data_IF_073237007842
#
_entry.id   IF_073237007842
#
_cell.length_a   1.000
_cell.length_b   1.000
_cell.length_c   1.000
_cell.angle_alpha   90.00
_cell.angle_beta   90.00
_cell.angle_gamma   90.00
#
_symmetry.space_group_name_H-M   'P 1'
#
loop_
_entity.id
_entity.type
_entity.pdbx_description
1 polymer ?
#
# COMPACT_ATOMS: atom_id res chain seq x y z
N UNK A 1 -37.25 -5.42 2.34
CA UNK A 1 -36.00 -5.07 1.56
C UNK A 1 -35.07 -5.77 1.04
N UNK A 2 -34.70 -6.36 0.25
CA UNK A 2 -33.66 -7.19 0.00
C UNK A 2 -32.21 -6.53 0.15
N UNK A 3 -31.44 -5.64 1.12
CA UNK A 3 -30.13 -5.35 1.17
C UNK A 3 -29.17 -6.36 0.09
N UNK A 4 -28.73 -6.25 -1.11
CA UNK A 4 -27.95 -6.48 -2.07
C UNK A 4 -26.82 -6.20 -0.82
N UNK A 5 -26.06 -7.05 -0.42
CA UNK A 5 -24.69 -6.61 -0.02
C UNK A 5 -24.16 -6.41 -1.56
N UNK A 6 -23.65 -5.10 -0.96
CA UNK A 6 -22.50 -4.74 -2.57
C UNK A 6 -21.45 -5.35 -2.34
N UNK A 7 -20.64 -5.89 -3.37
CA UNK A 7 -19.66 -6.59 -3.77
C UNK A 7 -18.79 -5.88 -3.06
N UNK A 8 -17.41 -6.42 -2.28
CA UNK A 8 -16.25 -5.72 -1.85
C UNK A 8 -15.20 -6.93 -2.17
N UNK A 9 -13.69 -5.74 -2.27
CA UNK A 9 -12.47 -6.40 -2.72
C UNK A 9 -11.95 -7.46 -1.49
N UNK A 10 -11.02 -8.38 -1.52
CA UNK A 10 -10.41 -8.42 -3.05
C UNK A 10 -11.61 -9.05 -3.93
N UNK A 11 -11.29 -8.57 -5.68
CA UNK A 11 -12.08 -9.45 -6.56
C UNK A 11 -10.85 -10.33 -7.41
N UNK A 12 -11.77 -11.13 -8.39
CA UNK A 12 -10.69 -12.43 -8.93
C UNK A 12 -9.70 -11.57 -9.92
N UNK A 13 -9.80 -10.40 -10.79
CA UNK A 13 -8.58 -9.60 -10.72
C UNK A 13 -8.91 -8.15 -10.35
N UNK A 14 -7.92 -8.17 -9.61
CA UNK A 14 -7.39 -7.08 -8.44
C UNK A 14 -6.15 -6.13 -8.89
N UNK A 15 -5.94 -5.29 -8.33
CA UNK A 15 -5.08 -3.91 -8.74
C UNK A 15 -4.28 -3.67 -6.57
N UNK A 16 -3.49 -3.20 -6.80
CA UNK A 16 -2.29 -2.73 -5.18
C UNK A 16 -3.29 -0.90 -5.22
N UNK A 17 -2.89 -0.32 -5.99
CA UNK A 17 -3.71 0.60 -6.18
C UNK A 17 -3.09 2.44 -7.01
N UNK A 18 -1.95 2.17 -7.21
CA UNK A 18 -1.14 3.30 -7.76
C UNK A 18 -1.02 3.11 -9.06
N UNK A 19 -0.86 4.20 -10.32
CA UNK A 19 -0.96 4.44 -11.38
C UNK A 19 -0.18 5.59 -12.00
N UNK A 20 0.51 5.13 -12.75
CA UNK A 20 1.34 6.08 -13.55
C UNK A 20 0.90 7.58 -13.90
N UNK A 21 1.44 8.23 -13.03
CA UNK A 21 0.74 9.74 -13.22
C UNK A 21 0.77 10.27 -14.49
N UNK A 22 0.00 11.60 -15.20
CA UNK A 22 0.16 11.97 -16.81
C UNK A 22 0.84 12.98 -16.65
N UNK A 23 1.60 13.23 -17.58
CA UNK A 23 2.39 14.62 -17.84
C UNK A 23 2.21 15.87 -17.38
N UNK A 24 0.54 15.95 -17.62
CA UNK A 24 -0.47 17.06 -16.80
C UNK A 24 -0.17 17.11 -15.52
N UNK A 25 -0.28 16.22 -14.62
CA UNK A 25 -0.21 16.33 -12.91
C UNK A 25 1.12 16.72 -12.77
N UNK A 26 2.56 16.10 -13.46
CA UNK A 26 3.77 16.21 -13.17
C UNK A 26 4.11 18.07 -13.33
N UNK A 27 3.88 18.07 -14.54
CA UNK A 27 3.87 19.55 -14.83
C UNK A 27 3.25 20.66 -14.36
N UNK A 28 1.76 20.10 -13.69
CA UNK A 28 1.09 21.28 -12.85
C UNK A 28 1.90 20.98 -11.18
N UNK A 29 2.52 19.76 -10.74
CA UNK A 29 3.13 20.31 -9.48
C UNK A 29 4.30 20.65 -9.77
N UNK A 30 5.09 20.53 -10.29
CA UNK A 30 6.40 21.47 -10.72
C UNK A 30 5.75 23.12 -10.71
N UNK A 31 5.03 23.42 -11.33
CA UNK A 31 4.16 24.34 -11.67
C UNK A 31 4.47 25.31 -9.96
N UNK A 32 3.44 23.96 -9.10
CA UNK A 32 3.01 24.77 -8.07
C UNK A 32 4.01 25.18 -7.27
N UNK A 33 5.13 24.27 -6.95
CA UNK A 33 6.61 24.09 -6.34
C UNK A 33 7.15 25.47 -6.79
N UNK A 34 6.75 25.72 -8.28
CA UNK A 34 7.96 27.18 -8.51
C UNK A 34 7.19 28.49 -8.53
N UNK A 35 5.61 28.05 -7.54
CA UNK A 35 4.99 29.46 -7.45
C UNK A 35 4.43 30.06 -8.79
N UNK A 36 4.20 29.01 -9.86
CA UNK A 36 3.32 29.21 -10.96
C UNK A 36 1.78 29.26 -10.99
N UNK A 37 1.41 28.39 -10.24
CA UNK A 37 -0.01 27.30 -9.89
C UNK A 37 0.04 27.88 -8.81
N UNK A 38 -1.23 28.55 -8.10
CA UNK A 38 -1.66 28.11 -6.92
C UNK A 38 -2.52 26.31 -6.67
N UNK A 39 -2.94 26.54 -5.14
CA UNK A 39 -3.13 24.90 -4.37
C UNK A 39 -4.75 24.53 -5.54
N UNK A 40 -5.17 25.69 -5.52
CA UNK A 40 -6.97 25.52 -6.41
C UNK A 40 -6.32 24.93 -7.42
N UNK A 41 -5.76 25.44 -8.69
CA UNK A 41 -4.85 25.28 -9.80
C UNK A 41 -4.65 23.40 -10.03
N UNK A 42 -3.44 23.77 -9.01
CA UNK A 42 -3.04 21.80 -8.66
C UNK A 42 -3.94 21.18 -8.79
N UNK A 43 -5.05 21.81 -7.83
CA UNK A 43 -6.19 20.09 -7.38
C UNK A 43 -7.06 20.61 -9.00
N UNK A 44 -7.03 21.09 -9.76
CA UNK A 44 -8.39 21.25 -10.78
C UNK A 44 -7.73 19.99 -11.56
N UNK A 45 -6.17 20.09 -11.89
CA UNK A 45 -5.33 19.14 -12.62
C UNK A 45 -5.40 17.69 -12.06
N UNK A 46 -5.35 17.59 -10.79
CA UNK A 46 -5.34 16.31 -10.26
C UNK A 46 -6.69 16.08 -10.44
N UNK A 47 -8.02 16.70 -10.20
CA UNK A 47 -9.29 15.85 -10.49
C UNK A 47 -9.86 15.54 -11.47
N UNK A 48 -9.18 16.58 -12.51
CA UNK A 48 -9.55 16.23 -13.71
C UNK A 48 -8.85 15.08 -14.73
N UNK A 49 -7.26 14.45 -14.07
CA UNK A 49 -6.84 13.42 -14.25
C UNK A 49 -7.14 11.80 -13.74
N UNK A 50 -7.66 12.55 -12.28
CA UNK A 50 -8.41 11.16 -11.39
C UNK A 50 -9.80 10.98 -11.99
N UNK A 51 -10.58 11.54 -12.77
CA UNK A 51 -11.84 11.57 -13.78
C UNK A 51 -11.06 10.45 -14.79
N UNK A 52 -10.41 10.90 -15.48
CA UNK A 52 -10.02 10.10 -16.30
C UNK A 52 -9.60 8.93 -16.24
N UNK A 53 -8.57 8.65 -15.21
CA UNK A 53 -8.13 7.55 -14.26
C UNK A 53 -8.76 6.41 -14.22
N UNK A 54 -10.23 6.97 -13.44
CA UNK A 54 -11.63 6.18 -13.02
C UNK A 54 -11.86 5.79 -14.45
N UNK A 55 -12.73 6.96 -15.26
CA UNK A 55 -13.41 6.15 -16.45
C UNK A 55 -12.44 5.12 -17.13
N UNK A 56 -10.96 5.20 -17.02
CA UNK A 56 -10.25 3.64 -17.76
C UNK A 56 -10.15 2.85 -17.33
N UNK A 57 -10.26 2.77 -15.82
CA UNK A 57 -10.41 1.40 -15.00
C UNK A 57 -11.65 1.06 -14.95
N UNK A 58 -12.86 1.64 -15.27
CA UNK A 58 -13.81 1.31 -15.42
C UNK A 58 -13.86 0.06 -17.04
N UNK A 59 -13.12 1.33 -17.60
CA UNK A 59 -13.48 0.54 -19.55
C UNK A 59 -12.35 -0.76 -19.01
N UNK A 60 -11.93 -0.77 -18.30
CA UNK A 60 -11.00 -2.10 -17.84
C UNK A 60 -11.66 -2.79 -17.62
N UNK A 61 -12.98 -2.75 -16.83
CA UNK A 61 -13.69 -3.58 -16.67
C UNK A 61 -12.97 -4.16 -14.98
N UNK A 62 -12.65 -2.97 -14.22
CA UNK A 62 -12.00 -3.20 -12.82
C UNK A 62 -13.19 -2.94 -11.54
N UNK A 63 -13.29 -3.96 -10.91
CA UNK A 63 -14.67 -3.44 -9.75
C UNK A 63 -13.83 -2.55 -8.84
N UNK A 64 -12.46 -2.67 -8.54
CA UNK A 64 -12.14 -1.34 -7.50
C UNK A 64 -11.83 -0.52 -8.28
N UNK A 65 -11.75 0.68 -7.78
CA UNK A 65 -11.39 1.90 -8.14
C UNK A 65 -10.51 2.72 -7.12
N UNK A 66 -9.31 3.48 -7.55
CA UNK A 66 -8.91 4.21 -6.88
C UNK A 66 -8.43 5.86 -7.40
N UNK A 67 -7.66 6.68 -6.84
CA UNK A 67 -7.34 7.43 -7.37
C UNK A 67 -6.11 7.99 -8.24
N UNK A 68 -5.73 6.58 -8.06
CA UNK A 68 -4.32 6.00 -8.57
C UNK A 68 -2.76 6.94 -7.77
N UNK A 69 -3.11 7.40 -6.44
CA UNK A 69 -2.38 8.29 -5.90
C UNK A 69 -1.73 9.51 -6.29
N UNK A 70 -2.60 9.79 -7.16
CA UNK A 70 -2.01 10.69 -7.89
C UNK A 70 -1.92 12.74 -6.87
N UNK A 71 -2.30 12.60 -6.15
CA UNK A 71 -2.25 13.71 -5.21
C UNK A 71 -0.88 13.48 -4.45
N UNK A 72 -0.34 12.73 -4.41
CA UNK A 72 0.96 12.37 -3.39
C UNK A 72 2.29 12.44 -4.30
N UNK A 73 2.93 12.97 -3.22
CA UNK A 73 4.72 12.59 -3.83
C UNK A 73 5.24 11.42 -3.74
N UNK A 74 4.94 10.71 -2.35
CA UNK A 74 5.32 9.79 -1.77
C UNK A 74 3.97 8.44 -1.52
N UNK A 75 3.67 7.16 -1.81
CA UNK A 75 2.83 6.95 -0.86
C UNK A 75 2.34 6.54 0.29
N UNK A 76 3.53 6.60 1.24
CA UNK A 76 3.30 6.87 2.79
C UNK A 76 3.98 8.23 3.57
N UNK A 77 4.75 8.79 2.69
CA UNK A 77 4.74 10.24 3.42
C UNK A 77 3.56 10.98 3.54
N UNK A 78 2.56 11.62 2.46
CA UNK A 78 1.81 12.10 2.20
C UNK A 78 0.56 11.85 3.18
N UNK A 79 0.36 10.62 3.74
CA UNK A 79 -0.46 10.50 4.43
C UNK A 79 0.16 11.16 5.82
N UNK A 80 1.68 10.67 6.25
CA UNK A 80 2.09 10.78 7.71
C UNK A 80 1.53 12.36 7.84
N UNK A 81 2.50 13.00 6.67
CA UNK A 81 2.51 14.49 6.80
C UNK A 81 0.80 15.56 6.94
N UNK A 82 -0.27 14.35 7.08
CA UNK A 82 -1.60 14.43 6.80
C UNK A 82 -2.17 14.33 8.51
N UNK A 83 -0.97 13.98 9.36
CA UNK A 83 -1.60 13.66 10.26
C UNK A 83 -0.62 14.61 11.46
N UNK A 84 -1.84 15.12 12.30
CA UNK A 84 -1.57 16.72 13.14
C UNK A 84 -0.31 15.95 14.17
N UNK A 85 0.28 16.88 14.41
CA UNK A 85 1.91 16.58 15.10
C UNK A 85 2.68 16.04 14.72
N UNK A 86 2.70 15.66 12.75
CA UNK A 86 3.58 15.32 12.45
C UNK A 86 3.92 15.99 10.93
N UNK A 87 5.25 16.69 11.15
CA UNK A 87 5.85 17.78 10.18
C UNK A 87 6.82 17.12 8.81
N UNK A 88 6.40 17.53 7.58
CA UNK A 88 7.30 17.48 6.36
C UNK A 88 8.66 18.06 6.86
N UNK A 89 9.86 17.34 6.68
CA UNK A 89 11.64 17.66 6.96
C UNK A 89 12.14 16.88 5.68
N UNK A 90 13.14 17.97 5.35
CA UNK A 90 14.35 17.18 4.45
C UNK A 90 15.23 16.40 5.04
N UNK A 91 15.52 14.80 4.37
CA UNK A 91 16.09 14.11 5.64
C UNK A 91 17.65 14.50 5.16
N UNK A 92 18.46 13.75 5.68
CA UNK A 92 20.19 13.71 5.21
C UNK A 92 20.38 12.75 3.71
N UNK A 93 19.29 11.51 3.41
CA UNK A 93 19.44 10.92 2.52
C UNK A 93 18.24 10.69 1.59
N UNK A 94 17.92 10.30 0.58
CA UNK A 94 16.64 9.89 -0.06
C UNK A 94 16.14 8.31 0.20
N UNK A 95 15.89 7.08 0.18
CA UNK A 95 15.65 6.01 0.60
C UNK A 95 16.15 5.26 -0.35
N UNK A 96 17.20 4.59 -0.38
CA UNK A 96 17.94 3.82 -1.38
C UNK A 96 17.05 2.55 -2.18
N UNK A 97 17.10 1.96 -3.26
CA UNK A 97 16.51 1.49 -3.97
C UNK A 97 17.47 0.75 -4.92
N UNK A 98 18.24 -0.30 -4.67
CA UNK A 98 19.14 -0.90 -5.13
C UNK A 98 20.21 0.42 -6.24
N UNK A 99 20.08 0.96 -7.29
CA UNK A 99 20.71 1.72 -7.65
C UNK A 99 19.93 2.55 -8.17
N UNK A 100 18.99 3.56 -7.24
CA UNK A 100 18.22 4.28 -7.06
C UNK A 100 18.01 4.82 -5.82
N UNK A 101 18.17 6.85 -5.83
CA UNK A 101 17.94 7.15 -4.34
C UNK A 101 16.81 8.03 -4.49
N UNK A 102 15.59 8.16 -3.79
CA UNK A 102 14.67 9.01 -3.96
C UNK A 102 14.73 10.20 -3.74
N UNK A 103 14.08 11.59 -3.64
CA UNK A 103 14.40 12.64 -3.08
C UNK A 103 14.18 12.53 -1.67
N UNK A 104 15.05 13.33 -0.69
CA UNK A 104 15.43 13.36 0.48
C UNK A 104 14.11 13.90 1.19
N UNK A 105 13.26 13.25 1.92
CA UNK A 105 12.32 13.70 2.42
C UNK A 105 11.83 12.46 3.68
N UNK A 106 11.07 13.29 4.61
CA UNK A 106 10.67 12.24 5.82
C UNK A 106 9.88 13.33 6.71
N UNK A 107 9.22 12.06 7.56
CA UNK A 107 8.09 12.27 8.46
C UNK A 107 8.59 12.55 10.20
N UNK A 108 8.30 13.84 10.67
CA UNK A 108 9.24 14.17 12.20
C UNK A 108 8.01 14.41 13.12
N UNK A 109 7.81 14.05 14.24
CA UNK A 109 7.01 14.42 15.11
C UNK A 109 7.81 15.25 16.01
N UNK A 110 6.37 16.18 15.96
CA UNK A 110 6.87 17.76 16.19
C UNK A 110 5.59 18.27 17.25
N UNK A 111 4.19 17.37 17.61
CA UNK A 111 3.44 17.81 18.73
C UNK A 111 2.79 15.98 18.92
N UNK A 112 2.04 16.29 19.70
CA UNK A 112 0.88 14.86 20.03
C UNK A 112 0.45 14.51 18.45
N UNK A 113 0.61 12.84 18.68
CA UNK A 113 0.03 12.35 16.66
C UNK A 113 -1.37 12.42 16.99
N UNK A 114 -2.31 12.48 16.13
CA UNK A 114 -3.78 12.67 16.14
C UNK A 114 -4.33 12.46 14.57
N UNK A 115 -5.61 12.15 14.47
CA UNK A 115 -5.96 11.82 13.13
C UNK A 115 -6.89 12.58 12.74
N UNK A 116 -7.69 13.79 13.38
CA UNK A 116 -8.67 14.63 13.31
C UNK A 116 -8.57 15.48 11.57
N UNK A 117 -9.60 15.35 10.78
CA UNK A 117 -9.40 16.62 9.24
C UNK A 117 -8.35 16.17 8.56
N UNK A 118 -8.44 14.45 8.66
CA UNK A 118 -7.08 14.01 8.01
C UNK A 118 -7.24 14.21 6.25
N UNK A 119 -6.67 14.91 5.40
CA UNK A 119 -7.33 15.31 3.91
C UNK A 119 -7.34 14.15 3.05
N UNK A 120 -7.11 12.84 3.74
CA UNK A 120 -7.48 11.70 2.70
C UNK A 120 -8.88 11.70 2.59
N UNK A 121 -9.58 12.04 3.84
CA UNK A 121 -11.35 11.68 3.78
C UNK A 121 -11.93 12.80 2.50
N UNK A 122 -11.07 13.83 2.26
CA UNK A 122 -11.45 14.90 1.47
C UNK A 122 -10.75 13.56 -0.01
N UNK A 123 -10.16 13.38 -0.20
CA UNK A 123 -9.50 12.52 -1.43
C UNK A 123 -10.73 11.39 -2.09
N UNK A 124 -11.18 10.34 -0.44
CA UNK A 124 -11.46 9.44 -0.98
C UNK A 124 -13.13 9.43 -1.47
N UNK A 125 -13.58 10.82 -0.68
CA UNK A 125 -14.72 11.56 -0.85
C UNK A 125 -15.17 11.66 -2.64
N UNK A 126 -13.79 12.10 -3.26
CA UNK A 126 -14.06 12.52 -5.02
C UNK A 126 -13.70 11.16 -5.61
N UNK A 127 -13.45 10.27 -4.96
CA UNK A 127 -12.92 8.88 -5.86
C UNK A 127 -14.42 8.27 -5.36
N UNK A 128 -15.11 8.16 -4.41
CA UNK A 128 -16.58 7.42 -4.13
C UNK A 128 -17.73 8.36 -4.78
N UNK A 129 -17.91 9.71 -5.15
CA UNK A 129 -18.68 10.16 -6.07
C UNK A 129 -17.93 9.91 -7.35
N UNK A 130 -17.47 9.34 -8.55
CA UNK A 130 -17.19 8.59 -9.11
C UNK A 130 -17.60 6.83 -9.29
N UNK A 131 -17.93 6.35 -8.16
CA UNK A 131 -18.27 4.95 -8.15
C UNK A 131 -19.26 4.58 -8.73
N UNK A 132 -19.23 3.17 -9.56
CA UNK A 132 -20.91 2.66 -10.26
C UNK A 132 -21.02 1.53 -9.49
N UNK A 133 -22.26 1.05 -10.32
CA UNK A 133 -22.34 -0.12 -9.83
C UNK A 133 -22.03 -0.75 -10.00
N UNK A 134 -21.51 -1.99 -9.09
CA UNK A 134 -20.99 -3.35 -8.70
C UNK A 134 -19.36 -2.86 -8.43
N UNK A 135 -19.08 -1.49 -8.09
CA UNK A 135 -17.68 -0.95 -7.97
C UNK A 135 -17.36 -1.01 -6.27
N UNK A 136 -16.03 -0.83 -6.04
CA UNK A 136 -15.87 -0.58 -4.56
C UNK A 136 -15.11 0.73 -5.16
N UNK A 137 -14.84 1.79 -4.34
CA UNK A 137 -13.90 3.10 -3.99
C UNK A 137 -12.73 2.81 -2.99
N UNK A 138 -11.66 2.22 -3.26
CA UNK A 138 -10.53 1.73 -2.44
C UNK A 138 -9.74 3.07 -1.98
N UNK A 139 -9.46 3.47 -0.69
CA UNK A 139 -8.38 4.22 -0.26
C UNK A 139 -7.25 3.18 0.29
N UNK A 140 -6.27 3.62 -0.34
CA UNK A 140 -4.89 3.36 0.29
C UNK A 140 -4.06 4.12 1.24
N UNK A 141 -3.87 3.32 2.11
CA UNK A 141 -2.85 4.54 3.43
C UNK A 141 -1.99 3.48 3.92
N UNK A 142 -0.58 3.86 4.38
CA UNK A 142 0.25 3.44 5.09
C UNK A 142 0.29 2.64 6.06
N UNK A 143 0.41 1.18 6.33
CA UNK A 143 0.17 0.59 7.60
C UNK A 143 0.79 1.32 8.69
N UNK A 144 0.28 1.48 10.21
CA UNK A 144 0.61 2.03 11.13
C UNK A 144 2.08 1.75 11.75
N UNK A 145 2.20 0.81 11.41
CA UNK A 145 3.72 0.04 11.64
C UNK A 145 4.72 0.94 10.55
N UNK A 146 4.26 1.32 9.13
CA UNK A 146 5.20 2.09 8.32
C UNK A 146 5.37 3.23 9.12
N UNK A 147 4.50 4.29 8.98
CA UNK A 147 4.49 5.22 9.94
C UNK A 147 5.72 5.10 11.61
N UNK A 148 4.86 4.43 12.62
CA UNK A 148 6.07 3.77 13.69
C UNK A 148 7.17 4.27 13.05
N UNK A 149 7.70 2.52 12.37
CA UNK A 149 8.92 2.90 11.57
C UNK A 149 10.19 4.28 11.25
N UNK A 150 8.66 4.95 10.50
CA UNK A 150 9.54 6.14 9.64
C UNK A 150 9.92 7.06 11.09
N UNK A 151 9.41 7.38 11.80
CA UNK A 151 9.06 8.83 13.05
C UNK A 151 9.96 7.77 14.03
N UNK A 152 10.30 6.99 13.89
CA UNK A 152 11.64 6.39 14.65
C UNK A 152 13.25 5.91 13.80
N UNK A 153 13.00 6.39 12.93
CA UNK A 153 14.36 6.21 11.91
C UNK A 153 15.05 7.80 12.41
N UNK A 154 16.52 8.19 12.42
CA UNK A 154 16.56 8.99 12.55
C UNK A 154 17.83 9.62 11.42
N UNK A 155 16.60 9.84 10.51
CA UNK A 155 16.93 10.50 9.18
C UNK A 155 17.77 11.93 8.70
N UNK A 156 17.00 12.74 10.00
CA UNK A 156 17.20 14.15 9.62
C UNK A 156 17.97 14.66 11.35
N UNK A 157 18.56 15.55 11.63
CA UNK A 157 18.48 16.57 12.48
C UNK A 157 18.08 16.51 13.55
N UNK A 158 17.88 16.10 14.54
CA UNK A 158 16.60 16.64 15.86
C UNK A 158 15.60 15.74 16.08
N UNK A 159 15.47 14.84 15.24
CA UNK A 159 14.31 13.78 15.09
C UNK A 159 14.37 12.92 16.01
N UNK A 160 14.67 12.18 16.87
CA UNK A 160 14.63 11.75 17.76
C UNK A 160 14.59 12.75 19.27
N UNK A 161 15.20 13.35 18.71
CA UNK A 161 15.14 14.15 19.82
C UNK A 161 13.65 14.90 20.23
N UNK A 162 13.03 15.72 19.08
CA UNK A 162 12.05 15.95 18.72
C UNK A 162 10.85 15.09 19.42
N UNK A 163 11.26 13.60 18.94
CA UNK A 163 10.24 12.57 19.11
C UNK A 163 10.04 12.57 20.45
N UNK A 164 11.33 11.91 21.47
CA UNK A 164 11.65 11.79 22.53
C UNK A 164 11.02 13.03 23.67
N UNK A 165 11.02 14.13 23.21
CA UNK A 165 10.13 15.45 23.45
C UNK A 165 8.96 15.50 23.68
N UNK A 166 8.05 14.36 22.85
CA UNK A 166 6.82 14.24 23.07
C UNK A 166 6.21 12.40 24.13
N UNK A 167 6.94 11.71 23.13
CA UNK A 167 6.74 10.43 23.44
C UNK A 167 7.75 9.84 24.25
N UNK A 168 7.90 9.37 25.55
CA UNK A 168 8.95 8.91 26.24
C UNK A 168 9.53 7.53 25.80
N UNK A 169 8.45 6.66 25.36
CA UNK A 169 8.66 5.13 25.08
C UNK A 169 7.94 4.91 24.06
N UNK A 170 8.23 4.04 23.35
CA UNK A 170 7.73 2.98 21.70
C UNK A 170 6.26 2.89 22.42
N UNK A 171 6.03 2.45 23.09
CA UNK A 171 4.56 1.84 23.54
C UNK A 171 3.15 3.34 23.91
N UNK A 172 4.10 4.42 24.19
CA UNK A 172 3.37 5.42 23.87
C UNK A 172 3.26 6.14 23.14
N UNK A 173 3.64 6.12 21.70
CA UNK A 173 3.92 6.20 20.47
C UNK A 173 3.05 5.47 19.68
N UNK A 174 3.64 3.84 20.07
CA UNK A 174 2.27 3.02 19.41
C UNK A 174 0.68 3.04 19.80
N UNK A 175 0.79 3.35 20.62
CA UNK A 175 -0.81 3.53 21.06
C UNK A 175 -1.35 5.33 20.25
N UNK A 176 -0.88 6.24 19.98
CA UNK A 176 -1.19 7.17 19.68
C UNK A 176 -1.07 7.50 18.18
N UNK A 177 -0.21 6.21 17.71
CA UNK A 177 -0.49 6.03 15.99
C UNK A 177 -1.86 4.78 15.64
N UNK A 178 -2.05 4.21 16.80
CA UNK A 178 -3.07 3.20 16.52
C UNK A 178 -4.48 4.54 16.64
N UNK A 179 -4.46 5.35 17.94
CA UNK A 179 -6.03 6.13 17.91
C UNK A 179 -5.81 7.16 17.11
N UNK A 180 -4.64 7.62 16.29
CA UNK A 180 -4.77 7.94 15.08
C UNK A 180 -5.89 7.87 14.23
N UNK A 181 -4.72 6.31 13.32
CA UNK A 181 -5.76 5.39 12.40
C UNK A 181 -6.89 5.33 12.99
N UNK A 182 -7.60 4.63 14.02
CA UNK A 182 -8.68 4.91 14.51
C UNK A 182 -9.55 5.98 13.68
N UNK A 183 -8.92 7.10 14.07
CA UNK A 183 -9.86 8.20 14.20
C UNK A 183 -10.28 8.17 12.39
N UNK A 184 -8.68 8.39 11.85
CA UNK A 184 -8.88 8.30 10.26
C UNK A 184 -9.78 7.15 10.08
N UNK A 185 -9.67 6.11 10.02
CA UNK A 185 -10.69 5.03 9.50
C UNK A 185 -12.22 4.92 9.41
N UNK A 186 -12.56 5.96 10.95
CA UNK A 186 -13.80 5.69 11.43
C UNK A 186 -14.34 7.35 10.28
N UNK A 187 -13.28 7.96 10.14
CA UNK A 187 -13.62 9.18 8.85
C UNK A 187 -13.96 8.66 7.42
N UNK A 188 -12.87 8.15 7.00
CA UNK A 188 -13.10 7.49 6.14
C UNK A 188 -14.23 6.81 5.81
N UNK A 189 -14.57 5.97 6.69
CA UNK A 189 -15.74 4.90 6.69
C UNK A 189 -17.12 5.60 6.91
N UNK A 190 -17.25 6.45 8.05
CA UNK A 190 -18.23 7.44 7.93
C UNK A 190 -18.43 8.63 6.43
N UNK A 191 -17.90 8.44 5.73
CA UNK A 191 -17.55 9.41 4.26
C UNK A 191 -17.83 7.98 3.34
N UNK A 192 -18.33 6.88 3.70
CA UNK A 192 -18.66 5.67 2.60
C UNK A 192 -17.69 4.53 2.35
N UNK A 193 -16.13 4.91 2.83
CA UNK A 193 -15.39 3.50 2.55
C UNK A 193 -16.06 2.90 3.35
N UNK A 194 -15.23 1.39 2.55
CA UNK A 194 -15.79 0.34 2.79
C UNK A 194 -14.35 -0.95 2.45
N UNK A 195 -13.59 -0.12 1.64
CA UNK A 195 -12.51 -0.88 1.59
C UNK A 195 -11.36 0.20 2.06
N UNK A 196 -10.56 -0.18 2.46
CA UNK A 196 -9.04 0.36 2.97
C UNK A 196 -7.69 -0.57 3.05
N UNK A 197 -6.93 -0.31 2.10
CA UNK A 197 -5.45 -0.99 1.88
C UNK A 197 -4.40 0.05 2.88
N UNK A 198 -3.70 -1.34 3.98
CA UNK A 198 -2.44 -0.72 4.19
C UNK A 198 -1.16 -1.50 3.40
N UNK A 199 -1.11 -0.10 3.22
CA UNK A 199 0.57 -0.88 2.44
C UNK A 199 2.02 -0.52 3.07
N UNK A 200 2.48 -2.24 3.63
CA UNK A 200 3.22 -2.37 4.30
C UNK A 200 4.93 -2.43 3.66
N UNK A 201 5.41 -1.71 3.71
CA UNK A 201 7.20 -2.00 3.42
C UNK A 201 7.90 -3.01 4.03
N UNK A 202 7.60 -2.31 5.52
CA UNK A 202 8.18 -3.01 7.33
C UNK A 202 8.31 -4.49 7.07
N UNK A 203 7.49 -5.04 6.53
CA UNK A 203 7.36 -6.46 6.60
C UNK A 203 8.79 -7.23 5.40
N UNK A 204 8.05 -6.29 4.57
CA UNK A 204 9.58 -6.76 2.99
C UNK A 204 10.92 -6.56 3.45
N UNK A 205 11.54 -5.49 4.48
CA UNK A 205 12.78 -5.29 5.22
C UNK A 205 13.21 -6.76 5.71
N UNK A 206 11.95 -7.50 6.72
CA UNK A 206 12.51 -8.52 7.52
C UNK A 206 12.37 -9.50 6.64
N UNK A 207 12.21 -9.67 5.25
CA UNK A 207 11.98 -10.96 4.38
C UNK A 207 13.84 -11.23 4.17
N UNK A 208 14.47 -10.05 3.47
CA UNK A 208 15.29 -9.80 3.01
C UNK A 208 16.31 -10.16 4.52
N UNK A 209 16.95 -11.60 4.71
CA UNK A 209 17.57 -12.22 5.34
C UNK A 209 19.22 -11.98 5.68
N UNK A 210 19.71 -11.58 4.24
CA UNK A 210 21.03 -10.94 4.06
C UNK A 210 21.07 -9.66 4.97
N UNK A 211 20.04 -8.96 4.49
CA UNK A 211 19.98 -7.38 4.84
C UNK A 211 19.31 -7.14 6.52
N UNK A 212 18.83 -8.06 7.10
CA UNK A 212 19.21 -8.13 8.49
C UNK A 212 20.38 -8.83 9.41
N UNK A 213 20.91 -9.55 8.78
CA UNK A 213 21.93 -9.85 9.29
C UNK A 213 23.11 -8.70 8.93
N UNK A 214 23.05 -8.08 7.97
CA UNK A 214 24.29 -6.78 7.86
C UNK A 214 23.27 -5.44 8.72
N UNK A 215 22.53 -5.54 9.62
CA UNK A 215 22.02 -4.78 10.51
C UNK A 215 22.37 -5.18 11.88
N UNK A 216 22.96 -6.16 12.02
CA UNK A 216 23.42 -7.08 13.41
C UNK A 216 22.06 -7.04 14.02
N UNK A 217 20.79 -7.41 12.98
CA UNK A 217 19.72 -8.01 14.11
C UNK A 217 19.99 -9.27 14.68
N UNK A 218 19.48 -9.42 15.53
CA UNK A 218 18.97 -11.04 16.05
C UNK A 218 17.97 -11.31 16.29
N UNK A 219 17.46 -12.86 15.96
CA UNK A 219 16.82 -13.54 15.71
C UNK A 219 15.40 -13.14 17.15
N UNK A 220 15.98 -12.33 18.16
CA UNK A 220 15.06 -12.01 19.14
C UNK A 220 14.71 -10.56 18.89
N UNK A 221 15.62 -9.92 18.29
CA UNK A 221 15.28 -8.61 17.63
C UNK A 221 13.88 -8.51 16.72
N UNK A 222 14.24 -9.10 15.71
CA UNK A 222 13.56 -9.84 14.63
C UNK A 222 12.24 -9.84 15.19
N UNK A 223 12.03 -10.97 16.40
CA UNK A 223 10.58 -11.56 16.57
C UNK A 223 10.15 -10.02 17.39
N UNK A 224 11.03 -9.27 18.41
CA UNK A 224 10.39 -8.21 19.11
C UNK A 224 9.68 -7.18 17.94
N UNK A 225 10.15 -6.50 16.40
CA UNK A 225 9.56 -5.74 15.82
C UNK A 225 8.45 -6.55 14.99
N UNK A 226 8.42 -8.23 14.39
CA UNK A 226 7.55 -8.62 13.91
C UNK A 226 6.31 -8.37 14.98
N UNK A 227 6.42 -8.98 16.20
CA UNK A 227 5.58 -8.68 17.59
C UNK A 227 4.64 -7.49 17.69
N UNK A 228 5.75 -6.01 17.74
CA UNK A 228 5.15 -4.89 17.63
C UNK A 228 3.97 -4.70 15.85
N UNK A 229 4.92 -5.24 15.20
CA UNK A 229 4.36 -4.76 13.82
C UNK A 229 2.48 -5.18 13.83
N UNK A 230 2.60 -6.57 14.23
CA UNK A 230 1.08 -7.45 14.47
C UNK A 230 0.54 -6.58 15.26
N UNK A 231 0.78 -6.39 16.65
CA UNK A 231 0.25 -5.91 17.62
C UNK A 231 -0.70 -4.00 17.46
N UNK A 232 0.60 -3.24 16.59
CA UNK A 232 0.50 -2.18 16.24
C UNK A 232 -0.85 -1.90 15.13
N UNK A 233 -0.65 -2.46 13.80
CA UNK A 233 -1.65 -3.00 12.97
C UNK A 233 -3.12 -3.43 13.37
N UNK A 234 -2.96 -4.46 14.50
CA UNK A 234 -3.91 -4.83 15.19
C UNK A 234 -5.04 -3.49 15.68
N UNK A 235 -4.13 -3.04 16.65
CA UNK A 235 -4.58 -2.14 17.57
C UNK A 235 -5.29 -0.71 16.53
N UNK A 236 -4.83 -1.30 15.23
CA UNK A 236 -5.63 0.65 14.81
C UNK A 236 -6.86 0.00 13.97
N UNK A 237 -7.39 -1.10 14.15
CA UNK A 237 -8.32 -1.82 12.89
C UNK A 237 -9.26 -2.66 14.16
N UNK A 238 -9.24 -2.35 15.77
CA UNK A 238 -9.75 -3.18 16.19
C UNK A 238 -11.40 -3.28 16.51
N UNK A 239 -11.79 -1.49 15.95
CA UNK A 239 -13.20 -1.18 16.04
C UNK A 239 -13.71 -0.92 14.79
N UNK A 240 -12.96 -2.00 14.11
CA UNK A 240 -13.86 -1.65 12.21
C UNK A 240 -15.08 -2.06 12.12
N UNK A 241 -15.99 -1.40 11.66
CA UNK A 241 -17.26 -2.10 11.37
C UNK A 241 -17.10 -3.28 10.47
N UNK A 242 -17.85 -4.39 10.99
CA UNK A 242 -18.19 -5.65 10.01
C UNK A 242 -18.13 -5.93 9.03
N UNK A 243 -18.68 -4.27 7.90
CA UNK A 243 -18.91 -4.28 6.60
C UNK A 243 -17.56 -3.21 5.94
N UNK A 244 -16.76 -2.65 6.86
CA UNK A 244 -15.22 -2.71 6.61
C UNK A 244 -14.45 -3.40 6.41
N UNK A 245 -13.80 -3.95 5.15
CA UNK A 245 -13.14 -4.35 4.25
C UNK A 245 -11.52 -3.88 4.83
N UNK A 246 -10.57 -4.41 5.47
CA UNK A 246 -9.23 -4.40 5.22
C UNK A 246 -8.49 -5.11 4.89
N UNK A 247 -7.64 -4.46 4.00
CA UNK A 247 -6.77 -5.59 3.37
C UNK A 247 -5.07 -4.80 3.56
N UNK A 248 -3.82 -6.12 3.79
CA UNK A 248 -2.56 -5.12 3.69
C UNK A 248 -1.75 -5.93 2.51
N UNK A 249 -0.90 -5.33 1.95
CA UNK A 249 -0.56 -5.15 0.90
C UNK A 249 1.36 -5.27 1.26
N UNK A 250 1.83 -6.11 0.84
CA UNK A 250 3.47 -6.58 1.53
C UNK A 250 4.29 -6.22 0.28
N UNK A 251 4.80 -5.02 0.11
CA UNK A 251 6.08 -4.24 -0.53
C UNK A 251 7.08 -5.01 -0.47
N UNK A 252 7.77 -4.95 -1.97
CA UNK A 252 9.80 -5.41 -1.10
C UNK A 252 10.46 -3.76 -1.66
N UNK A 253 9.65 -2.99 -1.87
CA UNK A 253 9.99 -1.85 -2.50
C UNK A 253 9.56 -1.92 -4.09
N UNK A 254 9.18 -0.73 -4.71
CA UNK A 254 9.12 -0.34 -5.95
C UNK A 254 9.12 1.26 -6.42
N UNK A 255 9.94 1.20 -7.09
CA UNK A 255 10.65 2.96 -7.35
C UNK A 255 11.28 2.53 -8.85
N UNK A 256 10.65 3.99 -9.73
CA UNK A 256 11.28 3.59 -10.73
C UNK A 256 11.71 2.35 -11.31
N UNK A 257 11.17 0.98 -11.26
CA UNK A 257 10.98 -0.09 -11.53
C UNK A 257 12.22 -1.00 -11.10
N UNK A 258 12.23 -0.50 -10.01
CA UNK A 258 13.74 -1.15 -9.25
C UNK A 258 13.12 -1.26 -7.94
N UNK A 259 13.76 -2.07 -6.73
CA UNK A 259 13.41 -2.57 -5.70
C UNK A 259 14.28 -2.88 -4.67
N UNK A 260 14.09 -2.56 -3.57
CA UNK A 260 14.78 -2.40 -1.96
C UNK A 260 15.05 -3.69 -1.34
N UNK A 261 14.25 -4.71 -1.25
CA UNK A 261 14.94 -5.91 -0.89
C UNK A 261 14.01 -6.73 -1.25
N UNK A 262 14.96 -8.27 -1.16
CA UNK A 262 14.36 -9.53 -1.70
C UNK A 262 14.03 -10.59 -0.60
N UNK A 263 13.92 -11.62 -0.75
CA UNK A 263 13.82 -13.27 -0.11
C UNK A 263 12.20 -13.15 0.42
N UNK A 264 12.04 -14.51 0.38
CA UNK A 264 10.82 -15.20 1.19
C UNK A 264 9.67 -14.64 1.86
N UNK A 265 8.88 -15.02 2.27
CA UNK A 265 8.07 -15.09 3.64
C UNK A 265 8.30 -15.27 4.56
N UNK A 266 9.31 -16.50 4.57
CA UNK A 266 9.56 -17.95 5.78
C UNK A 266 9.67 -16.81 7.06
N UNK A 267 10.68 -15.54 7.13
CA UNK A 267 10.74 -15.71 8.49
C UNK A 267 9.58 -14.45 9.69
N UNK A 268 8.59 -13.94 8.30
CA UNK A 268 7.78 -13.43 9.08
C UNK A 268 6.07 -13.83 8.88
N UNK A 269 6.04 -14.89 8.36
CA UNK A 269 4.92 -15.68 7.76
C UNK A 269 4.25 -15.69 8.90
N UNK A 270 4.58 -16.56 10.10
CA UNK A 270 4.23 -16.75 11.67
C UNK A 270 3.55 -15.85 12.31
N UNK A 271 3.93 -14.32 12.07
CA UNK A 271 3.33 -13.64 12.62
C UNK A 271 2.33 -12.65 11.67
N UNK A 272 2.59 -12.17 10.57
CA UNK A 272 1.65 -11.69 9.87
C UNK A 272 0.55 -12.47 9.39
N UNK A 273 1.00 -13.72 8.23
CA UNK A 273 -0.24 -14.70 7.86
C UNK A 273 -0.99 -14.93 9.12
N UNK A 274 -0.52 -15.53 9.86
CA UNK A 274 -1.33 -16.33 11.32
C UNK A 274 -1.76 -15.22 12.35
N UNK A 275 -1.73 -14.03 12.17
CA UNK A 275 -2.24 -13.10 13.63
C UNK A 275 -2.86 -11.72 13.03
N UNK A 276 -2.16 -11.43 11.86
CA UNK A 276 -2.55 -9.55 11.39
C UNK A 276 -4.56 -10.26 11.07
N UNK A 277 -5.40 -9.08 11.55
CA UNK A 277 -6.65 -9.14 11.44
C UNK A 277 -7.09 -8.62 10.39
N UNK A 278 -6.22 -8.34 9.18
CA UNK A 278 -6.70 -8.05 7.98
C UNK A 278 -7.85 -8.92 7.12
N UNK A 279 -8.37 -8.66 6.28
CA UNK A 279 -9.26 -9.67 5.82
C UNK A 279 -8.30 -10.46 4.31
N UNK A 280 -7.65 -9.72 4.24
CA UNK A 280 -7.00 -10.33 2.84
C UNK A 280 -5.31 -9.90 2.90
N UNK A 281 -4.44 -10.50 2.36
CA UNK A 281 -2.82 -9.88 2.20
C UNK A 281 -2.80 -10.22 0.61
N UNK A 282 -2.32 -9.06 0.12
CA UNK A 282 -1.73 -8.26 -1.36
C UNK A 282 -0.10 -8.52 -1.39
N UNK A 283 -0.02 -10.03 -1.84
CA UNK A 283 1.77 -10.35 -1.63
C UNK A 283 1.78 -10.35 -3.35
N UNK A 284 3.42 -9.79 -3.16
CA UNK A 284 4.74 -9.97 -4.23
C UNK A 284 5.13 -11.70 -4.72
N UNK A 285 4.88 -12.27 -6.08
CA UNK A 285 5.44 -13.33 -6.23
C UNK A 285 5.71 -13.17 -7.58
N UNK A 286 5.75 -12.07 -8.30
CA UNK A 286 6.23 -11.95 -9.17
C UNK A 286 8.08 -12.34 -9.98
N UNK A 287 8.59 -12.54 -9.48
CA UNK A 287 9.67 -13.09 -9.13
C UNK A 287 10.16 -13.99 -8.46
N UNK A 288 11.60 -15.23 -9.07
CA UNK A 288 11.85 -16.21 -7.93
C UNK A 288 12.52 -14.96 -6.57
N UNK A 289 12.61 -14.15 -6.81
CA UNK A 289 13.15 -12.82 -5.76
C UNK A 289 12.16 -13.08 -4.36
N UNK A 290 10.99 -12.70 -4.82
CA UNK A 290 9.67 -12.75 -3.87
C UNK A 290 9.58 -14.90 -2.99
N UNK A 291 10.50 -15.24 -3.59
CA UNK A 291 10.30 -16.92 -2.59
C UNK A 291 9.61 -17.76 -3.07
N UNK A 292 9.22 -18.83 -2.51
CA UNK A 292 8.09 -19.79 -2.89
C UNK A 292 6.83 -19.43 -2.18
N UNK A 293 5.78 -20.34 -2.38
CA UNK A 293 4.40 -20.33 -1.56
C UNK A 293 3.74 -21.30 -0.34
N UNK A 294 5.49 -21.72 -0.23
CA UNK A 294 5.56 -22.22 1.18
C UNK A 294 4.92 -21.89 2.22
N UNK A 295 5.52 -20.16 2.63
CA UNK A 295 5.24 -19.96 3.85
C UNK A 295 3.30 -19.01 3.91
N UNK A 296 2.16 -19.50 2.52
CA UNK A 296 1.02 -19.62 2.60
C UNK A 296 0.31 -20.62 3.85
N UNK A 297 1.53 -21.72 4.19
CA UNK A 297 0.99 -22.83 4.94
C UNK A 297 -0.15 -22.20 6.24
N UNK A 298 0.97 -20.73 6.84
CA UNK A 298 0.38 -19.63 8.04
C UNK A 298 -0.99 -18.99 7.76
N UNK A 299 -0.69 -18.90 6.53
CA UNK A 299 -2.46 -17.85 6.46
C UNK A 299 -3.57 -18.65 7.87
N UNK A 300 -4.35 -17.64 7.91
CA UNK A 300 -4.99 -18.23 9.00
C UNK A 300 -6.50 -18.79 7.94
N UNK A 301 -7.35 -19.56 8.36
CA UNK A 301 -8.27 -20.17 7.84
C UNK A 301 -9.55 -18.94 7.46
N UNK A 302 -10.04 -18.70 6.33
CA UNK A 302 -11.03 -18.01 5.78
C UNK A 302 -10.33 -16.55 5.60
N UNK A 303 -9.17 -16.40 5.64
CA UNK A 303 -8.09 -15.11 5.16
C UNK A 303 -8.52 -15.12 3.62
N UNK A 304 -7.96 -14.10 2.55
CA UNK A 304 -8.25 -13.84 0.98
C UNK A 304 -6.37 -13.76 1.05
N UNK A 305 -5.92 -14.47 -0.08
CA UNK A 305 -4.74 -14.24 -0.14
C UNK A 305 -4.60 -13.50 -2.23
N UNK A 306 -4.11 -12.42 -2.14
CA UNK A 306 -4.56 -11.74 -3.52
C UNK A 306 -2.90 -12.35 -4.47
N UNK A 307 -2.48 -13.08 -5.22
CA UNK A 307 -1.20 -13.02 -5.84
C UNK A 307 -0.82 -12.23 -6.57
N UNK A 308 0.51 -11.71 -6.45
CA UNK A 308 1.07 -10.39 -7.33
C UNK A 308 1.97 -11.32 -8.02
N UNK A 309 1.41 -11.61 -9.43
CA UNK A 309 1.94 -12.50 -9.96
C UNK A 309 2.89 -11.66 -11.12
N UNK A 310 1.81 -10.79 -11.54
CA UNK A 310 2.39 -9.82 -13.01
C UNK A 310 2.99 -8.98 -12.69
N UNK A 311 3.98 -8.43 -12.67
CA UNK A 311 5.39 -7.61 -12.59
C UNK A 311 4.72 -6.05 -13.11
N UNK A 312 4.80 -4.78 -12.40
CA UNK A 312 4.68 -3.15 -12.76
C UNK A 312 6.26 -2.84 -13.21
N UNK A 313 6.94 -3.72 -12.78
CA UNK A 313 8.79 -3.30 -13.04
C UNK A 313 9.37 -3.44 -14.27
N UNK A 314 8.53 -4.10 -15.41
CA UNK A 314 8.85 -4.43 -16.88
C UNK A 314 7.92 -4.53 -17.63
N UNK A 315 8.01 -3.93 -19.02
CA UNK A 315 6.81 -3.70 -20.16
C UNK A 315 6.61 -5.27 -20.85
N UNK A 316 7.44 -5.96 -20.01
CA UNK A 316 7.04 -7.53 -21.11
C UNK A 316 5.96 -8.63 -20.56
N UNK A 317 4.80 -8.78 -21.08
CA UNK A 317 3.82 -9.54 -20.38
C UNK A 317 4.45 -11.28 -20.76
N UNK A 318 3.79 -11.45 -19.05
CA UNK A 318 3.96 -12.57 -18.63
C UNK A 318 3.27 -13.78 -19.62
N UNK A 319 4.04 -15.16 -19.55
CA UNK A 319 2.87 -16.32 -19.84
C UNK A 319 1.93 -16.70 -19.04
N UNK A 320 1.36 -16.38 -19.96
CA UNK A 320 -0.42 -17.20 -19.11
C UNK A 320 -0.57 -18.49 -18.64
N UNK A 321 0.13 -19.34 -19.22
CA UNK A 321 0.19 -20.62 -18.82
C UNK A 321 0.81 -20.97 -17.65
N UNK A 322 2.21 -20.20 -17.71
CA UNK A 322 2.55 -20.00 -16.82
C UNK A 322 2.37 -19.53 -15.47
N UNK A 323 1.52 -18.53 -15.20
CA UNK A 323 0.90 -17.59 -14.30
C UNK A 323 -0.46 -18.56 -13.64
N UNK A 324 -1.10 -19.24 -14.16
CA UNK A 324 -1.77 -20.10 -14.54
C UNK A 324 -0.97 -21.00 -13.31
N UNK A 325 -0.50 -22.19 -13.86
CA UNK A 325 0.37 -23.35 -13.37
C UNK A 325 0.48 -22.40 -11.57
N UNK A 326 1.47 -21.14 -11.24
CA UNK A 326 1.96 -20.79 -10.34
C UNK A 326 0.32 -20.54 -9.72
N UNK A 327 -0.72 -20.21 -10.16
CA UNK A 327 -1.94 -19.92 -9.07
C UNK A 327 -2.41 -21.40 -8.40
N UNK A 328 -2.29 -22.58 -9.37
CA UNK A 328 -2.53 -24.34 -8.86
C UNK A 328 -1.47 -24.41 -7.53
N UNK A 329 -0.04 -23.86 -8.33
CA UNK A 329 1.07 -23.76 -6.95
C UNK A 329 0.28 -23.70 -5.62
N UNK A 330 -0.35 -22.11 -5.83
CA UNK A 330 -0.56 -21.34 -4.28
C UNK A 330 -1.78 -22.18 -3.57
N UNK A 331 -2.77 -22.56 -4.80
CA UNK A 331 -3.93 -23.58 -3.88
C UNK A 331 -3.39 -24.84 -3.78
N UNK A 332 -2.06 -25.10 -3.40
CA UNK A 332 -1.39 -26.28 -2.69
C UNK A 332 -1.82 -25.95 -0.74
N UNK A 333 -1.54 -24.39 -0.66
CA UNK A 333 -1.12 -23.95 0.60
C UNK A 333 -2.61 -23.34 1.38
N UNK A 334 -3.63 -22.68 0.14
CA UNK A 334 -4.31 -22.04 0.30
C UNK A 334 -5.90 -22.52 -0.86
N UNK A 335 -6.99 -22.67 0.18
CA UNK A 335 -8.08 -23.15 -1.24
C UNK A 335 -8.31 -21.92 -2.62
N UNK A 336 -8.63 -22.62 -3.25
CA UNK A 336 -8.42 -21.49 -4.93
C UNK A 336 -9.45 -20.33 -4.36
N UNK A 337 -10.38 -20.88 -4.04
CA UNK A 337 -11.76 -19.87 -3.56
C UNK A 337 -11.43 -18.28 -2.93
N UNK A 338 -10.18 -19.12 -2.14
CA UNK A 338 -9.48 -17.66 -1.54
C UNK A 338 -8.35 -17.18 -2.31
N UNK A 339 -7.86 -17.21 -3.67
CA UNK A 339 -6.87 -17.30 -4.19
C UNK A 339 -7.30 -16.02 -4.93
N UNK A 340 -6.74 -14.78 -5.15
CA UNK A 340 -7.16 -13.74 -6.16
C UNK A 340 -5.74 -13.43 -6.66
N UNK A 341 -6.02 -12.69 -7.86
CA UNK A 341 -4.81 -11.89 -8.88
C UNK A 341 -4.86 -10.48 -9.19
N UNK A 342 -3.47 -9.87 -9.10
CA UNK A 342 -3.44 -8.82 -9.14
C UNK A 342 -1.41 -8.70 -9.98
N UNK A 343 -1.58 -7.28 -10.26
CA UNK A 343 -0.18 -7.32 -10.38
C UNK A 343 0.74 -7.11 -9.00
N UNK A 344 2.08 -6.71 -8.83
CA UNK A 344 2.57 -7.50 -7.76
C UNK A 344 2.72 -6.22 -6.70
N UNK A 345 2.36 -5.06 -7.10
CA UNK A 345 2.64 -4.02 -6.49
C UNK A 345 1.97 -2.97 -7.71
N UNK A 346 1.61 -1.53 -7.13
CA UNK A 346 1.61 -0.40 -7.72
C UNK A 346 2.56 -0.06 -8.73
N UNK A 347 1.79 0.81 -10.14
CA UNK A 347 2.60 1.40 -10.97
C UNK A 347 3.43 2.52 -10.50
N UNK A 348 2.83 3.14 -9.96
CA UNK A 348 3.65 4.43 -9.08
C UNK A 348 4.00 4.58 -7.84
N UNK A 349 4.41 4.05 -6.88
CA UNK A 349 4.58 4.51 -5.38
C UNK A 349 5.20 5.85 -5.42
N UNK A 350 5.74 6.57 -6.16
CA UNK A 350 6.17 7.87 -5.70
C UNK A 350 5.99 8.64 -7.26
N UNK A 351 5.81 9.43 -7.46
CA UNK A 351 5.20 10.52 -8.65
C UNK A 351 6.41 10.24 -9.84
N UNK A 352 7.17 9.66 -9.45
CA UNK A 352 8.21 9.48 -10.96
C UNK A 352 7.50 8.33 -11.77
N UNK A 353 7.01 7.16 -10.74
CA UNK A 353 6.70 5.75 -11.94
C UNK A 353 7.39 5.18 -12.20
N UNK A 354 7.10 3.94 -12.34
CA UNK A 354 8.05 3.01 -12.94
C UNK A 354 8.33 3.19 -14.61
N UNK A 355 8.88 2.78 -15.35
CA UNK A 355 9.74 3.25 -16.43
C UNK A 355 9.01 2.06 -17.62
N UNK A 356 7.43 2.14 -17.60
CA UNK A 356 6.09 1.62 -18.36
C UNK A 356 5.78 2.95 -18.87
N UNK A 357 5.37 2.73 -20.25
CA UNK A 357 4.05 3.69 -20.94
C UNK A 357 2.58 3.42 -19.92
N UNK A 358 1.62 4.36 -20.60
CA UNK A 358 0.21 4.19 -19.83
C UNK A 358 -0.42 3.08 -20.70
N UNK A 359 0.53 2.51 -22.11
CA UNK A 359 -0.45 1.62 -22.36
C UNK A 359 0.12 0.30 -22.07
N UNK A 360 1.40 0.04 -21.84
CA UNK A 360 1.97 -1.18 -20.91
C UNK A 360 1.33 -1.24 -19.81
N UNK A 361 1.03 -0.41 -18.91
CA UNK A 361 0.35 -0.37 -17.66
C UNK A 361 -1.09 -0.86 -18.31
N UNK A 362 -2.42 -0.62 -19.05
CA UNK A 362 -3.28 -1.14 -19.22
C UNK A 362 -3.13 -2.74 -19.83
N UNK A 363 -2.03 -2.65 -20.49
CA UNK A 363 -1.66 -4.19 -20.94
C UNK A 363 -1.45 -5.31 -19.96
N UNK A 364 -0.63 -4.74 -19.14
CA UNK A 364 -0.55 -5.78 -17.88
C UNK A 364 -2.38 -5.63 -17.04
N UNK A 365 -2.66 -5.01 -16.88
CA UNK A 365 -4.14 -4.97 -16.23
C UNK A 365 -5.01 -5.57 -16.97
N UNK A 366 -5.06 -5.68 -18.23
CA UNK A 366 -5.53 -6.71 -18.77
C UNK A 366 -5.62 -8.17 -19.21
N UNK A 367 -3.78 -8.51 -18.82
CA UNK A 367 -3.63 -9.36 -18.82
C UNK A 367 -3.96 -10.25 -17.42
N UNK A 368 -4.20 -9.58 -16.21
CA UNK A 368 -4.25 -10.32 -14.77
C UNK A 368 -5.93 -10.31 -15.12
N UNK A 369 -6.64 -9.64 -15.95
CA UNK A 369 -8.10 -10.08 -15.83
C UNK A 369 -8.70 -10.73 -16.84
N UNK A 370 -7.30 -11.56 -17.75
CA UNK A 370 -7.71 -12.61 -19.12
C UNK A 370 -7.34 -13.78 -17.89
N UNK A 371 -6.49 -13.52 -17.45
CA UNK A 371 -5.98 -15.25 -16.43
C UNK A 371 -6.83 -15.20 -15.24
N UNK A 372 -7.67 -14.16 -14.66
CA UNK A 372 -8.75 -14.48 -13.81
C UNK A 372 -9.93 -14.91 -14.37
N UNK A 373 -10.29 -14.34 -15.83
CA UNK A 373 -11.23 -15.01 -16.15
C UNK A 373 -11.06 -16.55 -16.36
N UNK A 374 -10.11 -16.84 -16.55
CA UNK A 374 -9.76 -18.33 -17.14
C UNK A 374 -9.61 -19.54 -15.81
N UNK A 375 -9.44 -18.83 -14.34
CA UNK A 375 -8.84 -19.64 -13.59
C UNK A 375 -10.15 -20.01 -12.77
N UNK A 376 -10.93 -18.86 -12.25
CA UNK A 376 -12.45 -18.57 -11.60
C UNK A 376 -13.24 -18.17 -12.60
N UNK A 377 -13.59 -19.27 -13.09
CA UNK A 377 -15.06 -19.35 -14.46
C UNK A 377 -16.27 -19.45 -13.20
#
# INVERSE_FOLDING_TARGET
MSTSIQPNAPFRADIVGSFLRPQAVKDARAAYVAGKLDASGLKAVEDDAIRDLVAKQKAAGLQVITDGEFRRSYWHLDFMWGLNGIERRTSRTGYMFHDEETTADTAVVTGPISGENHPFVEHFKFVKALEGEGQVARQTIPAPIQTFSEVTLDRCDGQQESLRAVYKTDEELADAIAAAYRTVIADLYAAGCRNIQFDDCTWGIYCDTDFVAKTGMSPVDLQKVSELGVTLNNAAIADKPDDLVINTHVCRGNYHSTYAFEGGYDPIAPYLFAREDVDAFYLEFDTPRAGGFEPLKYVAPGKKVVLGLVTTKAAELEDEDAIVERIHEAAKYVPLENLYLSPQCGFASCEIGNKLTEDEQWAKIALVKRIAERVWK
#
